data_IF_536377481303
#
_entry.id   IF_536377481303
#
_cell.length_a   1.000
_cell.length_b   1.000
_cell.length_c   1.000
_cell.angle_alpha   90.00
_cell.angle_beta   90.00
_cell.angle_gamma   90.00
#
_symmetry.space_group_name_H-M   'P 1'
#
loop_
_entity.id
_entity.type
_entity.pdbx_description
1 polymer ?
#
# COMPACT_ATOMS: atom_id res chain seq x y z
N UNK A 1 59.85 -5.51 -60.25
CA UNK A 1 59.54 -6.38 -59.35
C UNK A 1 58.09 -5.08 -58.67
N UNK A 2 56.76 -5.46 -58.71
CA UNK A 2 55.72 -4.52 -58.60
C UNK A 2 55.78 -3.28 -57.60
N UNK A 3 55.27 -2.31 -57.90
CA UNK A 3 55.17 -0.52 -57.30
C UNK A 3 54.57 -0.70 -56.31
N UNK A 4 54.41 0.28 -55.85
CA UNK A 4 53.30 1.78 -55.33
C UNK A 4 53.59 2.27 -54.95
N UNK A 5 53.55 3.67 -56.04
CA UNK A 5 53.07 5.21 -55.84
C UNK A 5 53.25 5.93 -54.25
N UNK A 6 54.09 7.39 -54.48
CA UNK A 6 54.13 8.18 -53.88
C UNK A 6 52.66 9.07 -54.12
N UNK A 7 52.09 9.47 -52.96
CA UNK A 7 51.84 11.09 -53.18
C UNK A 7 51.89 11.87 -52.18
N UNK A 8 52.02 13.15 -52.61
CA UNK A 8 52.91 14.65 -51.73
C UNK A 8 52.43 15.33 -50.99
N UNK A 9 52.18 15.97 -49.94
CA UNK A 9 52.59 17.47 -49.31
C UNK A 9 52.37 17.68 -47.96
N UNK A 10 53.63 18.36 -47.76
CA UNK A 10 53.45 19.48 -46.51
C UNK A 10 52.64 19.36 -45.03
N UNK A 11 53.51 19.85 -44.22
CA UNK A 11 53.22 21.11 -44.02
C UNK A 11 52.18 21.60 -43.33
N UNK A 12 52.49 21.33 -41.99
CA UNK A 12 52.42 22.97 -40.48
C UNK A 12 51.05 23.83 -40.46
N UNK A 13 50.07 23.23 -39.56
CA UNK A 13 49.23 24.27 -38.55
C UNK A 13 47.47 24.58 -38.36
N UNK A 14 47.68 24.04 -37.07
CA UNK A 14 46.98 24.74 -36.41
C UNK A 14 45.59 25.20 -37.03
N UNK A 15 44.45 24.59 -36.54
CA UNK A 15 43.27 25.66 -35.68
C UNK A 15 42.03 24.71 -34.77
N UNK A 16 42.00 25.38 -33.71
CA UNK A 16 40.38 24.95 -33.09
C UNK A 16 39.22 25.66 -33.81
N UNK A 17 38.41 24.33 -33.62
CA UNK A 17 37.11 24.89 -34.07
C UNK A 17 36.04 23.81 -33.36
N UNK A 18 35.09 24.58 -32.06
CA UNK A 18 34.21 23.57 -31.67
C UNK A 18 32.91 23.86 -32.79
N UNK A 19 32.31 22.32 -33.21
CA UNK A 19 31.03 21.98 -32.90
C UNK A 19 30.39 21.60 -32.37
N UNK A 20 29.28 21.96 -31.85
CA UNK A 20 28.04 21.07 -31.40
C UNK A 20 27.20 20.36 -32.63
N UNK A 21 26.42 19.30 -31.82
CA UNK A 21 25.26 18.33 -32.85
C UNK A 21 25.34 17.69 -33.21
N UNK A 22 24.67 16.34 -32.73
CA UNK A 22 23.16 16.42 -32.72
C UNK A 22 22.58 15.41 -31.38
N UNK A 23 21.54 15.89 -30.58
CA UNK A 23 20.94 14.55 -29.93
C UNK A 23 19.19 14.81 -30.26
N UNK A 24 17.89 14.18 -31.16
CA UNK A 24 17.24 14.10 -31.35
C UNK A 24 16.80 12.85 -29.91
N UNK A 25 15.08 13.64 -29.17
CA UNK A 25 14.60 14.35 -29.12
C UNK A 25 13.95 14.00 -27.90
N UNK A 26 13.28 14.93 -27.04
CA UNK A 26 11.83 15.42 -27.13
C UNK A 26 10.93 14.04 -27.35
N UNK A 27 9.93 13.54 -26.16
CA UNK A 27 9.28 15.38 -25.74
C UNK A 27 8.60 15.14 -24.57
N UNK A 28 8.56 15.77 -23.73
CA UNK A 28 7.43 17.19 -23.14
C UNK A 28 6.31 16.54 -22.62
N UNK A 29 6.19 17.15 -21.18
CA UNK A 29 6.52 18.68 -20.69
C UNK A 29 4.92 18.95 -19.36
N UNK A 30 5.40 19.53 -18.49
CA UNK A 30 5.17 20.48 -17.67
C UNK A 30 3.43 20.03 -17.17
N UNK A 31 3.21 20.58 -15.81
CA UNK A 31 3.09 21.75 -14.89
C UNK A 31 2.86 21.61 -13.58
N UNK A 32 3.86 22.85 -13.44
CA UNK A 32 3.99 24.06 -12.72
C UNK A 32 2.91 24.39 -12.14
N UNK A 33 3.91 25.13 -10.80
CA UNK A 33 3.21 25.34 -9.69
C UNK A 33 2.18 26.82 -9.67
N UNK A 34 1.12 27.05 -8.48
CA UNK A 34 0.52 28.39 -8.85
C UNK A 34 0.75 28.88 -7.18
N UNK A 35 1.15 29.69 -6.85
CA UNK A 35 1.21 30.95 -5.95
C UNK A 35 0.86 32.41 -5.91
N UNK A 36 -0.44 32.65 -5.35
CA UNK A 36 -0.28 33.73 -5.07
C UNK A 36 -0.99 34.33 -4.22
N UNK A 37 -0.85 35.01 -3.40
CA UNK A 37 -1.29 35.82 -1.99
C UNK A 37 -2.00 37.05 -2.74
N UNK A 38 -3.29 37.23 -2.18
CA UNK A 38 -3.46 38.73 -1.60
C UNK A 38 -4.74 38.80 -1.07
N UNK A 39 -4.50 39.91 0.25
CA UNK A 39 -4.95 40.83 1.25
C UNK A 39 -6.45 40.90 1.82
N UNK A 40 -6.93 40.83 2.50
CA UNK A 40 -8.33 40.80 3.12
C UNK A 40 -9.18 42.44 2.49
N UNK A 41 -10.12 42.19 2.61
CA UNK A 41 -11.33 43.48 3.35
C UNK A 41 -12.32 42.61 4.27
N UNK A 42 -12.52 43.55 5.61
CA UNK A 42 -13.30 43.39 6.22
C UNK A 42 -14.85 43.44 5.79
N UNK A 43 -16.08 43.18 6.13
CA UNK A 43 -17.51 43.61 6.03
C UNK A 43 -18.35 42.75 7.01
N UNK A 44 -18.84 43.59 7.96
CA UNK A 44 -19.96 43.61 8.92
C UNK A 44 -21.08 43.18 8.53
N UNK A 45 -21.59 41.89 9.74
CA UNK A 45 -22.77 42.23 9.12
C UNK A 45 -23.79 40.71 9.84
N UNK A 46 -24.50 41.93 10.75
CA UNK A 46 -25.97 41.11 11.61
C UNK A 46 -26.03 39.84 11.90
N UNK A 47 -26.09 39.78 13.24
CA UNK A 47 -26.56 38.61 14.38
C UNK A 47 -28.17 38.66 13.69
N UNK A 48 -28.13 37.12 13.48
CA UNK A 48 -29.87 36.59 13.45
C UNK A 48 -30.26 34.94 14.18
N UNK A 49 -31.05 35.25 14.97
CA UNK A 49 -31.54 34.64 16.16
C UNK A 49 -31.43 32.89 16.46
N UNK A 50 -31.02 32.71 17.66
CA UNK A 50 -31.40 31.06 17.65
C UNK A 50 -33.18 30.79 18.02
N UNK A 51 -33.15 29.89 17.04
CA UNK A 51 -34.33 28.83 16.85
C UNK A 51 -34.66 28.02 17.89
N UNK A 52 -35.58 27.96 19.01
CA UNK A 52 -35.63 26.83 20.01
C UNK A 52 -35.09 26.04 20.26
N UNK A 53 -34.41 25.15 20.93
CA UNK A 53 -34.40 23.82 21.11
C UNK A 53 -35.89 22.58 21.37
N UNK A 54 -36.20 21.85 20.90
CA UNK A 54 -36.92 20.57 20.92
C UNK A 54 -36.15 19.59 22.18
N UNK A 55 -36.82 20.17 23.64
CA UNK A 55 -36.57 19.38 24.42
C UNK A 55 -37.10 17.92 24.35
N UNK A 56 -36.27 16.99 24.00
CA UNK A 56 -36.49 15.51 23.92
C UNK A 56 -35.85 15.10 25.36
N UNK A 57 -37.03 14.49 25.90
CA UNK A 57 -36.89 14.14 27.54
C UNK A 57 -36.60 12.46 27.25
N UNK A 58 -35.73 12.45 26.45
CA UNK A 58 -35.49 10.73 26.91
C UNK A 58 -34.94 10.39 28.04
N UNK A 59 -36.52 10.30 28.78
CA UNK A 59 -35.87 9.52 29.88
C UNK A 59 -35.79 8.00 29.41
N UNK A 60 -34.32 8.02 30.02
CA UNK A 60 -33.84 6.26 30.18
C UNK A 60 -34.60 5.64 31.07
N UNK A 61 -35.63 5.33 30.68
CA UNK A 61 -36.11 3.69 31.59
C UNK A 61 -35.50 2.70 30.73
N UNK A 62 -34.92 2.05 31.62
CA UNK A 62 -34.64 0.33 31.55
C UNK A 62 -35.59 -0.22 31.16
N UNK A 63 -36.49 -0.71 30.05
CA UNK A 63 -37.60 -1.43 29.74
C UNK A 63 -37.30 -2.75 30.06
N UNK A 64 -37.28 -3.56 31.07
CA UNK A 64 -37.26 -4.78 30.93
C UNK A 64 -38.58 -5.58 30.38
N UNK A 65 -37.86 -6.21 29.08
CA UNK A 65 -38.67 -7.19 28.48
C UNK A 65 -39.43 -7.97 28.99
N UNK A 66 -41.06 -8.34 28.67
CA UNK A 66 -41.93 -9.32 29.56
C UNK A 66 -41.42 -10.56 28.49
N UNK A 67 -42.04 -11.54 29.58
CA UNK A 67 -41.69 -13.13 29.00
C UNK A 67 -42.71 -13.16 28.13
N UNK A 68 -42.91 -12.76 26.47
CA UNK A 68 -43.55 -13.56 25.15
C UNK A 68 -43.35 -12.12 24.60
N UNK A 69 -42.69 -11.11 24.66
CA UNK A 69 -42.47 -9.87 23.64
C UNK A 69 -41.53 -10.76 22.49
N UNK A 70 -42.44 -10.44 21.47
CA UNK A 70 -41.64 -11.20 20.21
C UNK A 70 -40.32 -10.62 19.77
N UNK A 71 -39.13 -11.25 19.89
CA UNK A 71 -37.90 -10.88 19.40
C UNK A 71 -38.23 -10.28 17.89
N UNK A 72 -38.51 -9.26 17.44
CA UNK A 72 -37.77 -8.55 16.36
C UNK A 72 -36.76 -9.12 15.68
N UNK A 73 -36.97 -10.18 14.49
CA UNK A 73 -35.39 -10.17 14.28
C UNK A 73 -34.67 -8.94 13.86
N UNK A 74 -33.15 -8.72 14.57
CA UNK A 74 -32.39 -8.07 13.72
C UNK A 74 -32.40 -7.78 12.53
N UNK A 75 -32.78 -6.91 11.87
CA UNK A 75 -33.45 -6.86 10.29
C UNK A 75 -32.17 -7.07 9.87
N UNK A 76 -32.45 -7.99 8.80
CA UNK A 76 -31.32 -8.33 6.96
C UNK A 76 -30.68 -6.81 7.16
N UNK A 77 -29.38 -7.06 7.45
CA UNK A 77 -28.31 -6.10 7.11
C UNK A 77 -28.67 -5.21 5.77
N UNK A 78 -28.82 -4.14 5.50
CA UNK A 78 -29.16 -3.44 4.36
C UNK A 78 -28.27 -4.17 3.46
N UNK A 79 -28.48 -4.54 2.29
CA UNK A 79 -27.88 -4.98 1.03
C UNK A 79 -26.43 -3.99 0.62
N UNK A 80 -25.67 -3.72 1.54
CA UNK A 80 -24.02 -3.32 1.35
C UNK A 80 -23.60 -3.86 0.28
N UNK A 81 -23.79 -5.08 -0.57
CA UNK A 81 -23.14 -6.20 -1.54
C UNK A 81 -23.72 -5.82 -2.42
N UNK A 82 -24.40 -4.58 -3.10
CA UNK A 82 -24.71 -4.78 -4.42
C UNK A 82 -23.19 -4.17 -5.37
N UNK A 83 -22.32 -3.26 -4.42
CA UNK A 83 -21.54 -2.06 -5.02
C UNK A 83 -19.89 -2.84 -4.86
N UNK A 84 -19.87 -3.66 -4.22
CA UNK A 84 -18.48 -4.47 -3.73
C UNK A 84 -18.41 -5.68 -4.74
N UNK A 85 -18.23 -5.01 -5.65
CA UNK A 85 -17.32 -6.15 -6.83
C UNK A 85 -16.48 -6.97 -5.75
N UNK A 86 -16.63 -8.49 -5.84
CA UNK A 86 -15.87 -8.84 -4.34
C UNK A 86 -13.72 -8.20 -4.43
N UNK A 87 -13.49 -7.84 -3.87
CA UNK A 87 -12.27 -7.50 -3.77
C UNK A 87 -11.29 -8.97 -4.21
N UNK A 88 -11.08 -9.41 -5.21
CA UNK A 88 -10.53 -10.17 -5.83
C UNK A 88 -9.10 -9.84 -6.05
N UNK A 89 -8.30 -11.28 -5.79
CA UNK A 89 -7.03 -11.21 -6.01
C UNK A 89 -6.46 -11.95 -7.34
N UNK A 90 -5.78 -11.00 -7.68
CA UNK A 90 -5.61 -11.40 -9.29
C UNK A 90 -4.60 -12.75 -8.98
N UNK A 91 -5.01 -13.37 -10.14
CA UNK A 91 -3.88 -14.53 -10.41
C UNK A 91 -2.09 -13.64 -10.58
N UNK A 92 -1.25 -14.38 -9.79
CA UNK A 92 -0.09 -14.30 -10.30
C UNK A 92 0.94 -15.26 -10.97
N UNK A 93 1.91 -15.12 -11.66
CA UNK A 93 2.60 -15.67 -12.70
C UNK A 93 3.88 -15.61 -11.82
N UNK A 94 4.23 -16.76 -11.49
CA UNK A 94 5.19 -17.37 -11.16
C UNK A 94 6.27 -18.12 -11.82
N UNK A 95 7.60 -17.83 -11.75
CA UNK A 95 8.70 -18.45 -12.06
C UNK A 95 9.65 -18.91 -11.36
N UNK A 96 10.34 -19.96 -11.53
CA UNK A 96 11.72 -20.35 -10.80
C UNK A 96 12.89 -19.99 -11.62
N UNK A 97 13.65 -19.85 -10.63
CA UNK A 97 15.34 -18.34 -11.41
C UNK A 97 15.80 -19.66 -12.11
N UNK A 98 16.26 -20.75 -11.96
CA UNK A 98 16.84 -22.08 -12.77
C UNK A 98 16.04 -22.51 -13.97
N UNK A 99 14.77 -22.68 -13.92
CA UNK A 99 13.55 -22.90 -14.85
C UNK A 99 12.63 -24.14 -14.38
N UNK A 100 13.68 -24.35 -13.11
CA UNK A 100 12.86 -25.89 -12.57
C UNK A 100 11.67 -26.18 -12.47
N UNK A 101 10.69 -25.47 -13.05
CA UNK A 101 9.02 -25.46 -12.54
C UNK A 101 8.63 -27.19 -11.38
N UNK A 102 9.73 -27.83 -11.75
CA UNK A 102 8.75 -29.58 -10.76
C UNK A 102 9.52 -29.02 -9.40
N UNK A 103 10.44 -27.71 -8.74
CA UNK A 103 10.66 -27.85 -7.90
C UNK A 103 9.36 -27.07 -7.03
N UNK A 104 8.05 -26.68 -7.63
CA UNK A 104 7.03 -26.00 -7.07
C UNK A 104 5.64 -27.44 -7.08
N UNK A 105 6.20 -28.50 -7.34
CA UNK A 105 5.27 -29.43 -7.65
C UNK A 105 4.44 -30.06 -6.53
N UNK A 106 3.19 -29.81 -6.59
CA UNK A 106 2.66 -30.13 -5.11
C UNK A 106 2.15 -28.85 -4.32
N UNK A 107 2.70 -27.72 -5.07
CA UNK A 107 2.79 -26.24 -4.34
C UNK A 107 0.95 -25.62 -4.69
N UNK A 108 0.13 -25.41 -3.82
CA UNK A 108 -1.03 -24.96 -4.24
C UNK A 108 -1.52 -24.29 -3.71
N UNK A 109 -2.05 -23.25 -4.45
CA UNK A 109 -2.96 -21.94 -4.22
C UNK A 109 -3.21 -22.08 -2.61
N UNK A 110 -3.22 -20.60 -1.63
CA UNK A 110 -3.84 -20.32 -0.79
C UNK A 110 -5.10 -19.60 -1.31
N UNK A 111 -5.11 -17.85 -1.01
CA UNK A 111 -6.27 -17.66 -1.19
C UNK A 111 -6.50 -16.79 -2.63
N UNK A 112 -4.80 -16.46 -3.22
CA UNK A 112 -4.48 -16.20 -4.68
C UNK A 112 -4.66 -17.17 -5.96
N UNK A 113 -5.31 -17.15 -6.82
CA UNK A 113 -4.53 -18.22 -7.49
C UNK A 113 -3.53 -17.51 -8.28
N UNK A 114 -2.63 -19.04 -8.88
CA UNK A 114 -1.18 -18.32 -9.27
C UNK A 114 -1.05 -19.55 -10.45
N UNK A 115 -0.39 -19.25 -11.38
CA UNK A 115 0.31 -19.87 -12.78
C UNK A 115 1.55 -19.64 -12.93
N UNK A 116 2.22 -21.14 -12.57
CA UNK A 116 3.71 -21.19 -12.97
C UNK A 116 4.07 -21.40 -14.34
N UNK A 117 4.89 -20.14 -14.87
CA UNK A 117 5.41 -19.76 -16.20
C UNK A 117 7.20 -19.72 -16.30
N UNK A 118 7.61 -19.91 -17.55
CA UNK A 118 8.71 -19.56 -17.64
C UNK A 118 9.01 -18.38 -17.29
N UNK A 119 11.19 -18.31 -17.03
CA UNK A 119 11.42 -17.18 -16.42
C UNK A 119 11.21 -15.93 -17.92
N UNK A 120 11.18 -16.56 -19.18
CA UNK A 120 11.20 -15.40 -19.95
C UNK A 120 9.40 -15.25 -20.78
N UNK A 121 8.62 -15.15 -19.90
CA UNK A 121 6.80 -15.12 -19.83
C UNK A 121 6.86 -13.62 -18.86
N UNK A 122 8.06 -13.07 -18.38
CA UNK A 122 7.72 -11.88 -17.57
C UNK A 122 6.77 -12.36 -16.54
N UNK A 123 7.38 -12.91 -15.83
CA UNK A 123 6.81 -13.88 -14.65
C UNK A 123 6.91 -12.22 -13.21
N UNK A 124 5.68 -12.44 -12.12
CA UNK A 124 5.22 -11.26 -11.69
C UNK A 124 6.10 -11.83 -10.24
N UNK A 125 6.46 -12.86 -9.59
CA UNK A 125 7.34 -13.37 -9.36
C UNK A 125 8.25 -14.01 -9.92
N UNK A 126 9.74 -14.34 -8.94
CA UNK A 126 10.91 -15.06 -9.39
C UNK A 126 11.11 -15.67 -7.57
N UNK A 127 11.25 -16.86 -7.64
CA UNK A 127 11.69 -17.61 -6.71
C UNK A 127 12.69 -18.64 -6.83
N UNK A 128 14.01 -18.02 -6.47
CA UNK A 128 15.41 -18.82 -6.40
C UNK A 128 15.07 -20.18 -5.65
N UNK A 129 15.34 -21.61 -5.78
CA UNK A 129 15.05 -22.29 -4.70
C UNK A 129 16.35 -22.53 -4.17
N UNK A 130 17.74 -22.45 -4.56
CA UNK A 130 18.47 -22.43 -3.92
C UNK A 130 19.29 -21.32 -2.68
N UNK A 131 18.95 -19.87 -3.45
CA UNK A 131 19.12 -18.53 -1.97
C UNK A 131 17.45 -18.35 -1.26
N UNK A 132 16.57 -19.54 -1.71
CA UNK A 132 15.34 -19.41 -1.15
C UNK A 132 14.64 -17.56 -0.99
N UNK A 133 15.17 -17.26 -2.16
CA UNK A 133 14.48 -15.70 -2.10
C UNK A 133 13.88 -15.22 -3.38
N UNK A 134 12.56 -14.57 -2.96
CA UNK A 134 11.35 -14.14 -3.77
C UNK A 134 11.78 -13.37 -4.28
N UNK A 135 11.52 -12.83 -5.22
CA UNK A 135 11.87 -11.31 -6.49
C UNK A 135 10.71 -11.14 -7.14
N UNK A 136 10.86 -9.69 -6.63
CA UNK A 136 9.53 -9.08 -7.84
C UNK A 136 10.40 -8.19 -8.76
N UNK A 137 10.02 -7.49 -9.74
CA UNK A 137 10.89 -6.74 -10.78
C UNK A 137 12.20 -6.11 -10.60
N UNK A 138 12.75 -7.28 -10.11
CA UNK A 138 14.43 -7.22 -9.71
C UNK A 138 14.76 -7.08 -8.40
N UNK A 139 13.65 -7.14 -7.58
CA UNK A 139 14.22 -6.63 -5.82
C UNK A 139 13.98 -7.92 -5.37
N UNK A 140 14.37 -8.19 -4.81
CA UNK A 140 14.43 -9.38 -3.42
C UNK A 140 12.63 -8.58 -2.25
N UNK A 141 11.92 -9.19 -2.56
CA UNK A 141 10.59 -9.08 -1.75
C UNK A 141 10.67 -9.84 -0.28
N UNK A 142 11.42 -11.12 -0.38
CA UNK A 142 10.86 -11.77 0.72
C UNK A 142 12.43 -12.34 0.72
N UNK A 143 13.19 -13.39 1.79
CA UNK A 143 13.95 -13.71 1.80
C UNK A 143 13.79 -15.18 3.14
N UNK A 144 14.62 -16.51 2.31
CA UNK A 144 14.27 -17.87 3.33
C UNK A 144 13.03 -18.43 3.10
N UNK A 145 12.55 -18.38 1.62
CA UNK A 145 10.98 -18.71 1.86
C UNK A 145 11.30 -19.97 0.93
N UNK A 146 10.87 -21.36 1.94
CA UNK A 146 11.15 -22.11 1.02
C UNK A 146 9.70 -22.77 0.16
N UNK A 147 9.60 -23.71 -0.59
CA UNK A 147 8.60 -24.18 -1.77
C UNK A 147 7.12 -23.93 -0.69
N UNK A 148 6.58 -24.69 0.07
CA UNK A 148 5.81 -24.53 1.06
C UNK A 148 5.35 -23.65 1.17
N UNK A 149 6.29 -22.24 1.58
CA UNK A 149 5.49 -21.32 2.27
C UNK A 149 5.63 -20.08 0.70
N UNK A 150 5.67 -20.42 -0.31
CA UNK A 150 5.43 -19.41 -1.27
C UNK A 150 4.25 -18.81 -1.19
N UNK A 151 3.53 -19.83 -1.37
CA UNK A 151 1.73 -19.44 -1.43
C UNK A 151 1.44 -18.33 -0.68
N UNK A 152 1.84 -17.93 0.39
CA UNK A 152 1.81 -16.64 1.44
C UNK A 152 2.41 -15.53 0.43
N UNK A 153 3.68 -15.68 0.13
CA UNK A 153 4.35 -14.26 -0.95
C UNK A 153 3.92 -13.89 -1.67
N UNK A 154 2.70 -14.61 -2.86
CA UNK A 154 2.11 -15.21 -3.72
C UNK A 154 0.75 -14.34 -3.23
N UNK A 155 0.01 -14.41 -2.28
CA UNK A 155 -1.07 -13.92 -1.39
C UNK A 155 -0.58 -12.34 -1.31
N UNK A 156 0.39 -12.48 -0.52
CA UNK A 156 0.93 -10.98 -0.38
C UNK A 156 1.04 -10.07 -1.80
N UNK A 157 1.96 -10.40 -2.79
CA UNK A 157 1.60 -9.93 -3.86
C UNK A 157 0.33 -9.52 -4.48
N UNK A 158 -0.37 -10.38 -4.56
CA UNK A 158 -1.87 -10.14 -4.90
C UNK A 158 -2.29 -9.23 -3.87
N UNK A 159 -2.02 -9.12 -2.92
CA UNK A 159 -2.78 -8.74 -1.80
C UNK A 159 -2.19 -6.75 -2.20
N UNK A 160 -0.67 -6.93 -2.19
CA UNK A 160 -0.14 -5.47 -2.86
C UNK A 160 -0.72 -4.61 -3.95
N UNK A 161 -1.34 -5.72 -5.33
CA UNK A 161 -1.70 -5.08 -6.64
C UNK A 161 -3.00 -4.28 -6.03
N UNK A 162 -4.03 -5.16 -5.30
CA UNK A 162 -5.36 -4.87 -4.96
C UNK A 162 -4.89 -3.80 -3.94
N UNK A 163 -4.46 -3.56 -3.22
CA UNK A 163 -4.40 -2.07 -1.83
C UNK A 163 -3.95 -1.17 -3.28
N UNK A 164 -3.02 -1.78 -3.79
CA UNK A 164 -2.37 -0.11 -5.02
C UNK A 164 -3.43 0.35 -5.58
N UNK A 165 -4.13 -0.35 -6.22
CA UNK A 165 -5.92 -0.18 -7.50
C UNK A 165 -6.70 0.52 -6.04
N UNK A 166 -6.80 0.29 -5.04
CA UNK A 166 -7.90 1.21 -3.65
C UNK A 166 -7.13 2.08 -3.22
N UNK A 167 -5.92 2.43 -3.02
CA UNK A 167 -5.22 3.74 -2.70
C UNK A 167 -5.15 4.41 -3.92
N UNK A 168 -5.24 3.98 -5.26
CA UNK A 168 -5.44 5.00 -6.31
C UNK A 168 -6.77 5.47 -6.59
N UNK A 169 -7.99 5.00 -6.15
CA UNK A 169 -9.19 5.18 -6.18
C UNK A 169 -9.54 5.84 -5.21
N UNK A 170 -8.88 6.10 -4.11
CA UNK A 170 -9.38 6.53 -2.38
C UNK A 170 -8.71 6.49 -2.30
N UNK A 171 -7.54 7.70 -2.34
CA UNK A 171 -6.40 8.13 -1.68
C UNK A 171 -6.15 8.55 -0.14
N UNK A 172 -5.15 7.97 0.69
CA UNK A 172 -4.51 8.38 1.77
C UNK A 172 -4.06 9.14 1.85
N UNK A 173 -2.89 10.40 2.00
CA UNK A 173 -1.65 11.02 1.28
C UNK A 173 -1.09 10.10 2.89
N UNK A 174 0.42 9.77 2.36
CA UNK A 174 1.64 9.23 2.95
C UNK A 174 2.92 9.09 2.93
N UNK A 175 3.72 9.43 3.66
CA UNK A 175 4.93 9.43 3.27
C UNK A 175 5.90 9.28 3.97
N UNK A 176 7.09 9.01 3.96
CA UNK A 176 8.32 8.72 4.89
C UNK A 176 8.83 10.48 5.05
N UNK A 177 8.79 10.70 6.42
CA UNK A 177 9.55 11.89 6.85
C UNK A 177 11.08 11.85 7.70
N UNK A 178 10.83 10.72 8.07
CA UNK A 178 12.92 10.28 7.55
C UNK A 178 13.02 8.98 7.80
N UNK A 179 14.22 8.83 7.28
CA UNK A 179 15.01 7.37 6.51
C UNK A 179 14.72 7.00 5.22
N UNK A 180 15.07 6.71 4.53
CA UNK A 180 14.63 5.76 3.00
C UNK A 180 13.46 4.94 3.10
N UNK A 181 12.98 4.42 1.59
CA UNK A 181 12.01 3.47 1.44
C UNK A 181 12.91 2.34 1.75
N UNK A 182 14.26 2.33 1.67
CA UNK A 182 15.19 1.25 2.06
C UNK A 182 15.78 1.58 3.21
N UNK A 183 15.21 0.24 4.39
CA UNK A 183 15.96 0.70 5.75
C UNK A 183 17.23 -0.64 5.70
N UNK A 184 17.81 -0.34 6.93
CA UNK A 184 18.54 -1.59 7.50
C UNK A 184 18.31 -2.31 8.68
N UNK A 185 17.89 -3.19 8.87
CA UNK A 185 17.94 -3.86 10.16
C UNK A 185 18.00 -3.15 11.20
N UNK A 186 17.51 -3.14 12.24
CA UNK A 186 17.35 -2.04 13.38
C UNK A 186 17.12 -1.02 13.16
N UNK A 187 17.24 -0.35 11.87
CA UNK A 187 17.02 1.50 11.85
C UNK A 187 15.37 1.49 11.70
N UNK A 188 15.18 3.30 12.50
CA UNK A 188 13.95 3.44 12.61
C UNK A 188 13.73 4.46 10.77
N UNK A 189 12.69 4.15 10.90
CA UNK A 189 12.08 4.38 9.84
C UNK A 189 10.85 5.33 9.94
N UNK A 190 10.25 6.54 10.17
CA UNK A 190 8.93 7.90 10.56
C UNK A 190 8.37 7.73 9.22
N UNK A 191 7.15 7.33 9.40
CA UNK A 191 6.02 7.95 8.11
C UNK A 191 5.25 8.92 8.88
N UNK A 192 4.53 10.01 8.03
CA UNK A 192 3.55 10.89 8.13
C UNK A 192 2.42 10.64 7.57
N UNK A 193 1.18 10.60 8.03
CA UNK A 193 -0.44 10.40 7.48
C UNK A 193 -0.99 11.83 7.56
N UNK A 194 -1.29 12.36 6.57
CA UNK A 194 -1.52 13.66 6.51
C UNK A 194 -3.70 13.84 6.43
N UNK A 195 -4.00 14.84 6.75
CA UNK A 195 -5.58 14.78 6.66
C UNK A 195 -5.69 14.06 7.33
N UNK A 196 -5.78 14.13 9.27
CA UNK A 196 -6.02 13.15 9.50
C UNK A 196 -7.33 13.86 10.76
N UNK A 197 -6.96 15.37 10.89
CA UNK A 197 -7.77 15.94 11.77
C UNK A 197 -9.68 15.03 12.02
N UNK A 198 -9.74 14.48 13.33
CA UNK A 198 -11.26 13.99 13.14
C UNK A 198 -11.41 12.90 12.10
N UNK A 199 -10.46 11.85 12.17
CA UNK A 199 -10.60 10.85 11.20
C UNK A 199 -10.11 9.56 11.92
N UNK A 200 -10.90 8.49 11.81
CA UNK A 200 -10.47 7.12 11.96
C UNK A 200 -9.60 6.48 11.37
N UNK A 201 -8.41 5.92 12.07
CA UNK A 201 -7.19 5.68 11.95
C UNK A 201 -7.52 3.55 12.06
N UNK A 202 -6.63 2.77 10.90
CA UNK A 202 -6.17 1.80 10.76
C UNK A 202 -5.44 1.86 10.55
N UNK A 203 -3.78 1.64 10.79
CA UNK A 203 -2.73 1.16 10.43
C UNK A 203 -1.95 -0.25 10.67
N UNK A 204 -1.80 -0.71 8.93
CA UNK A 204 -1.07 -2.49 9.40
C UNK A 204 -0.41 -2.69 8.16
N UNK A 205 0.43 -3.64 8.40
CA UNK A 205 1.68 -4.17 7.67
C UNK A 205 1.48 -5.44 7.29
N UNK A 206 1.87 -5.76 6.28
CA UNK A 206 2.24 -7.30 4.72
C UNK A 206 3.40 -7.23 5.01
N UNK A 207 3.61 -8.32 5.60
CA UNK A 207 5.23 -8.46 5.17
C UNK A 207 6.22 -9.18 4.20
N UNK A 208 7.14 -9.22 3.57
CA UNK A 208 7.72 -10.13 2.51
C UNK A 208 7.43 -10.98 2.35
N UNK A 209 7.24 -11.88 4.05
CA UNK A 209 6.64 -13.52 3.55
C UNK A 209 5.22 -13.72 3.71
N UNK A 210 4.53 -12.77 3.36
CA UNK A 210 3.01 -12.35 3.59
C UNK A 210 1.85 -12.66 5.18
N UNK A 211 2.96 -12.10 6.07
CA UNK A 211 2.59 -12.21 7.43
C UNK A 211 1.74 -10.74 7.51
N UNK A 212 0.94 -10.63 8.31
CA UNK A 212 -0.14 -9.58 8.54
C UNK A 212 0.25 -9.12 9.89
N UNK A 213 0.51 -7.84 9.99
CA UNK A 213 0.66 -7.00 11.49
C UNK A 213 -0.14 -5.70 11.42
N UNK A 214 -1.13 -6.13 12.65
CA UNK A 214 -1.85 -5.15 13.26
C UNK A 214 -0.92 -3.97 13.57
N UNK A 215 -0.81 -2.68 13.51
CA UNK A 215 -0.27 -1.52 14.18
C UNK A 215 -0.87 -0.45 14.48
N UNK A 216 -1.87 0.21 14.59
CA UNK A 216 -2.54 0.67 14.85
C UNK A 216 -4.08 0.69 14.55
N UNK A 217 -5.04 1.12 15.80
CA UNK A 217 -5.07 1.43 16.95
C UNK A 217 -4.60 -0.14 17.55
N UNK A 218 -3.54 0.52 18.81
CA UNK A 218 -3.28 -0.44 20.03
C UNK A 218 -4.42 -0.52 20.98
N UNK A 219 -4.10 -1.33 22.19
CA UNK A 219 -5.21 -1.06 23.40
C UNK A 219 -5.31 0.16 23.95
N UNK A 220 -4.43 1.22 23.82
CA UNK A 220 -4.14 2.81 23.99
C UNK A 220 -4.47 3.87 23.65
N UNK A 221 -4.61 3.22 22.13
CA UNK A 221 -4.37 4.61 21.15
C UNK A 221 -5.79 4.84 20.64
N UNK A 222 -5.89 6.29 20.68
CA UNK A 222 -7.27 7.17 20.38
C UNK A 222 -7.74 6.55 18.75
N UNK A 223 -9.01 5.99 18.82
CA UNK A 223 -9.29 5.46 17.65
C UNK A 223 -9.42 6.44 16.68
N UNK A 224 -10.15 7.82 17.20
CA UNK A 224 -9.87 9.29 16.12
C UNK A 224 -8.57 9.92 16.56
N UNK A 225 -8.00 10.37 15.46
CA UNK A 225 -7.17 11.00 15.37
C UNK A 225 -7.61 12.64 15.62
N UNK A 226 -6.74 13.15 16.58
CA UNK A 226 -7.04 14.63 16.94
C UNK A 226 -6.07 15.85 16.23
N UNK A 227 -5.32 15.21 15.75
CA UNK A 227 -3.95 16.01 14.89
C UNK A 227 -3.92 16.17 13.12
N UNK A 228 -4.07 17.34 12.67
CA UNK A 228 -3.80 17.11 11.28
C UNK A 228 -3.11 16.25 10.51
N UNK A 229 -1.84 15.53 10.84
CA UNK A 229 -0.84 14.33 10.42
C UNK A 229 -0.83 13.72 11.77
N UNK A 230 -0.80 12.41 11.42
CA UNK A 230 -0.09 11.72 12.74
C UNK A 230 1.25 10.71 12.01
N UNK A 231 2.00 11.29 13.02
CA UNK A 231 3.53 10.64 13.05
C UNK A 231 3.62 9.16 13.46
N UNK A 232 4.26 8.08 12.97
CA UNK A 232 4.18 6.67 13.21
C UNK A 232 5.81 6.44 12.47
N UNK A 233 6.32 5.58 13.66
CA UNK A 233 7.94 5.38 13.99
C UNK A 233 8.34 3.63 13.77
N UNK A 234 8.57 3.16 12.96
CA UNK A 234 8.59 1.56 12.93
C UNK A 234 9.87 1.82 13.24
N UNK A 235 10.87 -0.01 13.90
CA UNK A 235 11.69 -0.10 13.73
C UNK A 235 12.02 -1.48 13.03
N UNK A 236 12.99 -1.04 11.75
CA UNK A 236 12.90 -2.58 10.92
C UNK A 236 13.45 -3.57 11.53
N UNK A 237 12.91 -4.23 11.02
CA UNK A 237 12.54 -6.26 11.91
C UNK A 237 12.65 -7.40 11.52
N UNK A 238 13.48 -7.87 11.17
CA UNK A 238 12.55 -9.86 10.62
C UNK A 238 11.69 -9.77 10.63
N UNK A 239 10.77 -9.70 9.74
CA UNK A 239 11.63 -11.13 8.48
C UNK A 239 12.03 -9.80 6.99
N UNK A 240 12.75 -9.52 7.12
CA UNK A 240 13.64 -9.00 5.74
C UNK A 240 13.11 -9.28 4.93
N UNK A 241 12.55 -7.85 3.77
CA UNK A 241 11.99 -8.43 2.43
C UNK A 241 11.36 -6.57 2.15
N UNK A 242 10.66 -6.55 1.40
CA UNK A 242 9.39 -5.80 1.13
C UNK A 242 8.84 -5.26 2.45
N UNK A 243 8.02 -4.90 3.17
CA UNK A 243 6.77 -4.93 3.71
C UNK A 243 6.30 -3.52 2.84
N UNK A 244 5.03 -3.79 2.87
CA UNK A 244 3.69 -2.69 2.69
C UNK A 244 3.05 -2.65 4.17
N UNK A 245 3.30 -1.35 4.36
CA UNK A 245 2.41 -0.42 4.98
C UNK A 245 1.56 0.00 4.88
N UNK A 246 0.25 -0.08 5.17
CA UNK A 246 -1.15 0.12 5.11
C UNK A 246 -2.16 1.39 5.79
N UNK A 247 -2.46 2.28 5.88
CA UNK A 247 -3.27 3.26 6.32
C UNK A 247 -4.81 3.04 5.59
N UNK A 248 -5.47 3.15 6.42
CA UNK A 248 -7.04 3.11 5.74
C UNK A 248 -7.82 3.99 7.09
N UNK A 249 -8.23 5.30 6.72
CA UNK A 249 -9.05 6.39 7.26
C UNK A 249 -10.37 6.41 6.91
N UNK A 250 -11.07 7.01 8.07
CA UNK A 250 -12.51 7.19 7.80
C UNK A 250 -12.80 8.53 8.74
N UNK A 251 -13.93 9.09 8.21
CA UNK A 251 -14.69 10.04 8.48
C UNK A 251 -15.07 9.37 10.51
N UNK A 252 -15.51 7.79 10.57
CA UNK A 252 -15.96 7.47 11.87
C UNK A 252 -14.41 6.31 12.30
N UNK A 253 -14.55 5.86 13.38
CA UNK A 253 -13.84 4.45 14.04
C UNK A 253 -13.95 3.38 13.11
N UNK A 254 -13.20 2.80 13.40
CA UNK A 254 -13.27 0.91 12.15
C UNK A 254 -13.39 0.09 13.00
N UNK A 255 -14.10 -0.31 13.90
CA UNK A 255 -13.52 -1.74 15.13
C UNK A 255 -13.74 -2.74 14.27
N UNK A 256 -14.86 -2.84 13.22
CA UNK A 256 -15.07 -3.98 13.05
C UNK A 256 -13.42 -4.46 12.18
N UNK A 257 -13.25 -3.38 11.14
CA UNK A 257 -11.77 -3.40 10.92
C UNK A 257 -10.79 -3.67 11.54
N UNK A 258 -10.19 -3.26 12.60
CA UNK A 258 -9.48 -3.03 13.64
C UNK A 258 -9.65 -4.48 14.50
N UNK A 259 -10.82 -4.78 14.34
CA UNK A 259 -10.66 -6.31 15.03
C UNK A 259 -10.65 -7.48 14.59
N UNK A 260 -10.92 -7.45 12.74
CA UNK A 260 -10.69 -8.35 12.01
C UNK A 260 -9.16 -8.41 11.25
N UNK A 261 -8.64 -7.23 11.37
CA UNK A 261 -7.40 -7.27 11.47
C UNK A 261 -6.13 -8.01 12.46
N UNK A 262 -6.53 -7.76 13.62
CA UNK A 262 -6.20 -8.23 14.70
C UNK A 262 -5.87 -9.56 14.67
N UNK A 263 -7.57 -10.49 14.59
CA UNK A 263 -7.53 -11.81 14.29
C UNK A 263 -6.83 -12.67 12.92
N UNK A 264 -6.20 -11.86 11.78
CA UNK A 264 -5.25 -11.83 11.24
C UNK A 264 -4.17 -11.79 11.31
N UNK A 265 -3.67 -11.07 12.13
CA UNK A 265 -2.22 -10.24 12.62
C UNK A 265 -1.27 -11.48 12.99
N UNK A 266 -0.48 -11.29 12.90
CA UNK A 266 0.58 -12.24 13.30
C UNK A 266 0.58 -14.09 12.34
N UNK A 267 -0.09 -13.97 11.65
CA UNK A 267 -0.55 -15.32 10.84
C UNK A 267 0.11 -14.69 9.17
N UNK A 268 0.59 -16.09 8.28
CA UNK A 268 0.63 -15.17 6.82
C UNK A 268 -0.60 -15.65 6.09
N UNK A 269 -1.12 -14.55 6.08
CA UNK A 269 -2.62 -14.40 5.77
C UNK A 269 -3.30 -13.23 4.99
N UNK A 270 -1.94 -12.71 4.54
CA UNK A 270 -2.33 -11.63 3.65
C UNK A 270 -3.22 -11.73 2.54
N UNK A 271 -3.77 -13.00 2.02
CA UNK A 271 -4.78 -12.77 1.02
C UNK A 271 -6.02 -12.73 2.05
N UNK A 272 -5.94 -12.72 3.38
CA UNK A 272 -7.14 -12.56 3.78
C UNK A 272 -7.77 -10.45 3.80
N UNK A 273 -6.55 -10.20 3.49
CA UNK A 273 -6.68 -8.43 3.98
C UNK A 273 -7.71 -7.94 3.33
N UNK A 274 -8.04 -8.39 1.86
CA UNK A 274 -9.41 -7.66 1.52
C UNK A 274 -10.44 -7.80 1.84
N UNK A 275 -10.95 -9.40 2.11
CA UNK A 275 -11.99 -10.12 3.43
C UNK A 275 -11.93 -8.87 4.33
N UNK A 276 -10.99 -8.77 4.79
CA UNK A 276 -10.93 -7.52 5.94
C UNK A 276 -11.76 -6.38 5.78
N UNK A 277 -10.85 -5.83 5.04
CA UNK A 277 -10.81 -4.50 4.19
C UNK A 277 -12.70 -4.26 3.75
N UNK A 278 -13.56 -5.43 3.30
CA UNK A 278 -14.61 -5.37 2.93
C UNK A 278 -15.37 -4.56 4.11
N UNK A 279 -14.99 -4.77 5.77
CA UNK A 279 -15.67 -4.14 6.28
C UNK A 279 -15.39 -2.49 7.18
N UNK A 280 -14.29 -2.27 5.72
CA UNK A 280 -14.74 -0.17 6.44
C UNK A 280 -15.56 0.31 5.61
N UNK A 281 -15.82 1.31 5.86
CA UNK A 281 -16.76 2.08 5.24
C UNK A 281 -16.51 3.17 4.25
N UNK A 282 -18.30 3.86 3.41
CA UNK A 282 -17.86 4.20 2.13
C UNK A 282 -16.61 4.87 1.72
N UNK A 283 -16.37 5.83 2.85
CA UNK A 283 -16.17 7.08 2.65
C UNK A 283 -14.55 6.60 2.80
N UNK A 284 -14.00 5.38 3.12
CA UNK A 284 -12.63 5.03 3.73
C UNK A 284 -11.58 5.42 2.54
N UNK A 285 -10.95 6.00 2.95
CA UNK A 285 -9.26 5.99 2.00
C UNK A 285 -8.05 5.08 2.56
N UNK A 286 -7.71 4.63 1.28
CA UNK A 286 -6.49 3.56 1.36
C UNK A 286 -5.30 4.27 1.20
N UNK A 287 -4.23 4.15 1.63
CA UNK A 287 -2.78 4.78 1.96
C UNK A 287 -1.77 3.55 2.24
N UNK A 288 -0.51 3.64 0.96
CA UNK A 288 0.28 2.53 0.65
C UNK A 288 1.91 2.87 1.23
N UNK A 289 2.73 2.43 1.52
CA UNK A 289 4.32 3.03 1.39
C UNK A 289 5.13 1.54 1.71
N UNK A 290 5.76 1.23 0.60
CA UNK A 290 6.54 -0.06 0.75
C UNK A 290 7.86 0.62 1.49
N UNK A 291 8.24 -0.37 1.96
CA UNK A 291 9.41 -0.66 2.55
C UNK A 291 10.24 -1.70 3.05
N UNK A 292 11.84 -1.34 2.46
CA UNK A 292 12.69 -2.36 1.58
C UNK A 292 13.30 -2.86 3.01
N UNK A 293 13.62 -3.20 3.59
CA UNK A 293 14.07 -4.16 4.99
C UNK A 293 15.82 -4.89 4.04
N UNK A 294 17.04 -4.35 4.22
CA UNK A 294 18.09 -5.74 4.21
C UNK A 294 18.97 -5.73 5.65
N UNK A 295 19.93 -6.66 5.67
CA UNK A 295 20.72 -7.27 6.18
C UNK A 295 21.41 -5.90 6.29
#
# INVERSE_FOLDING_TARGET
MNGSRSEVLDGIRLRVTQRRVFSPGAANLIWAAILMSTASVFLTGAARPVRAQDKIERTGGVRILNPGDEMTPIGAWPDLARERDSLKLDKIHVAVADGEAKALAGVSPRAAPFEIVPVSANPDLVWNASSRDVSAGGATIASNVAASDLPAVIDRTAAARALAALAATRPQQMRFISGSPTARKGQNVDIEIEDMLNRGLVLFAVTGDGSVRALYPLTSDQKIVETPALKWSLRAREPLGADLIVAVTSARPMEALAEGLKQISNHRSAGEVLKVLALAPADARVGTLSLSTSP
#
